data_IF_549913278973
#
_entry.id   IF_549913278973
#
_cell.length_a   1.000
_cell.length_b   1.000
_cell.length_c   1.000
_cell.angle_alpha   90.00
_cell.angle_beta   90.00
_cell.angle_gamma   90.00
#
_symmetry.space_group_name_H-M   'P 1'
#
loop_
_entity.id
_entity.type
_entity.pdbx_description
1 polymer ?
#
# COMPACT_ATOMS: atom_id res chain seq x y z
N UNK A 1 6.33 20.54 -15.41
CA UNK A 1 6.10 19.06 -15.88
C UNK A 1 4.19 19.22 -15.38
N UNK A 2 3.61 18.32 -15.79
CA UNK A 2 2.03 18.29 -15.58
C UNK A 2 1.98 17.66 -13.96
N UNK A 3 1.85 18.37 -13.37
CA UNK A 3 0.99 17.65 -12.48
C UNK A 3 -0.62 17.77 -12.32
N UNK A 4 -1.49 16.59 -11.77
CA UNK A 4 -2.87 16.37 -11.95
C UNK A 4 -3.34 16.60 -10.29
N UNK A 5 -4.72 16.91 -9.91
CA UNK A 5 -5.40 16.26 -8.80
C UNK A 5 -5.87 15.66 -8.68
N UNK A 6 -5.69 15.00 -7.19
CA UNK A 6 -5.74 13.44 -7.09
C UNK A 6 -7.29 13.28 -7.03
N UNK A 7 -7.43 12.02 -7.17
CA UNK A 7 -8.87 11.41 -6.69
C UNK A 7 -9.38 12.35 -6.05
N UNK A 8 -10.76 12.43 -5.53
CA UNK A 8 -11.42 13.36 -4.89
C UNK A 8 -11.76 13.12 -3.24
N UNK A 9 -11.68 11.32 -2.93
CA UNK A 9 -11.20 10.87 -1.89
C UNK A 9 -10.22 10.52 -1.45
N UNK A 10 -8.78 10.87 -2.13
CA UNK A 10 -7.69 10.84 -1.70
C UNK A 10 -7.27 11.28 -0.25
N UNK A 11 -6.12 10.28 0.48
CA UNK A 11 -5.94 8.70 0.47
C UNK A 11 -7.51 8.25 0.99
N UNK A 12 -7.50 7.40 0.17
CA UNK A 12 -9.15 6.70 0.47
C UNK A 12 -9.38 5.73 1.74
N UNK A 13 -7.74 4.84 2.10
CA UNK A 13 -7.43 4.23 2.98
C UNK A 13 -6.93 4.81 4.55
N UNK A 14 -7.30 4.48 5.66
CA UNK A 14 -6.81 4.77 7.03
C UNK A 14 -5.90 4.25 7.23
N UNK A 15 -5.03 4.96 7.84
CA UNK A 15 -3.44 3.95 8.18
C UNK A 15 -2.12 5.19 9.00
N UNK A 16 -1.31 4.34 9.59
CA UNK A 16 -0.16 5.14 10.23
C UNK A 16 1.10 5.60 8.60
N UNK A 17 0.15 7.19 8.69
CA UNK A 17 0.74 7.67 7.73
C UNK A 17 0.82 9.22 8.24
N UNK A 18 2.00 9.88 7.71
CA UNK A 18 1.81 11.59 7.46
C UNK A 18 0.99 11.73 6.07
N UNK A 19 0.09 12.66 5.74
CA UNK A 19 0.09 13.24 4.21
C UNK A 19 1.11 14.62 4.67
N UNK A 20 1.75 14.53 3.29
CA UNK A 20 2.66 15.90 3.14
C UNK A 20 1.98 16.56 1.96
N UNK A 21 2.69 16.89 0.76
CA UNK A 21 2.69 17.46 -0.13
C UNK A 21 1.87 16.48 -1.52
N UNK A 22 0.36 16.39 -1.90
CA UNK A 22 -0.34 15.87 -2.90
C UNK A 22 0.32 15.75 -4.14
N UNK A 23 1.42 16.94 -4.46
CA UNK A 23 1.92 16.83 -6.11
C UNK A 23 3.32 16.13 -6.02
N UNK A 24 3.64 16.05 -4.56
CA UNK A 24 4.72 15.38 -4.32
C UNK A 24 4.84 13.89 -5.49
N UNK A 25 6.19 13.77 -6.11
CA UNK A 25 6.60 12.33 -6.56
C UNK A 25 6.53 11.40 -5.83
N UNK A 26 6.77 11.42 -4.48
CA UNK A 26 7.42 10.30 -3.55
C UNK A 26 6.60 9.81 -2.24
N UNK A 27 5.92 8.48 -2.85
CA UNK A 27 5.89 8.15 -1.01
C UNK A 27 7.01 7.06 -0.21
N UNK A 28 6.88 7.64 1.01
CA UNK A 28 8.26 6.32 1.88
C UNK A 28 7.32 5.80 2.76
N UNK A 29 7.81 4.41 2.87
CA UNK A 29 7.27 3.62 3.29
C UNK A 29 8.60 2.56 4.16
N UNK A 30 7.97 2.69 5.80
CA UNK A 30 8.87 2.49 6.46
C UNK A 30 8.55 1.42 7.07
N UNK A 31 9.20 -0.18 6.51
CA UNK A 31 8.79 -1.02 7.35
C UNK A 31 9.10 -1.27 9.05
N UNK A 32 7.77 -2.13 9.79
CA UNK A 32 8.08 -2.06 10.75
C UNK A 32 8.02 -3.55 11.44
N UNK A 33 8.39 -3.90 12.26
CA UNK A 33 8.67 -4.94 12.99
C UNK A 33 7.95 -5.13 14.55
N UNK A 34 7.59 -3.84 15.47
CA UNK A 34 7.09 -4.04 16.27
C UNK A 34 5.97 -3.07 15.79
N UNK A 35 4.74 -3.74 17.72
CA UNK A 35 3.86 -3.33 17.99
C UNK A 35 3.80 -1.50 17.47
N UNK A 36 2.54 -1.13 17.32
CA UNK A 36 2.30 0.39 17.49
C UNK A 36 3.18 1.23 18.92
N UNK A 37 2.87 0.53 19.91
CA UNK A 37 3.63 0.95 20.74
C UNK A 37 4.50 0.86 20.89
N UNK A 38 5.13 0.12 20.93
CA UNK A 38 7.00 0.00 21.20
C UNK A 38 7.80 0.35 19.97
N UNK A 39 7.35 1.55 18.63
CA UNK A 39 8.42 1.61 17.83
C UNK A 39 9.27 2.86 18.39
N UNK A 40 10.68 2.26 18.08
CA UNK A 40 11.95 3.09 18.59
C UNK A 40 11.82 4.56 17.83
N UNK A 41 12.25 5.32 19.09
CA UNK A 41 12.16 6.63 18.22
C UNK A 41 12.83 7.17 16.93
N UNK A 42 13.99 5.94 16.83
CA UNK A 42 14.94 6.63 15.31
C UNK A 42 13.70 5.87 14.14
N UNK A 43 13.12 4.56 14.13
CA UNK A 43 12.05 4.43 13.33
C UNK A 43 10.80 5.27 13.28
N UNK A 44 10.30 5.93 14.39
CA UNK A 44 9.67 7.08 13.70
C UNK A 44 9.96 8.48 13.18
N UNK A 45 11.14 8.60 13.49
CA UNK A 45 12.04 9.81 12.50
C UNK A 45 12.71 9.45 11.10
N UNK A 46 12.78 8.05 11.01
CA UNK A 46 12.41 7.93 9.79
C UNK A 46 11.22 8.41 8.93
N UNK A 47 10.09 7.93 9.47
CA UNK A 47 8.86 8.31 8.85
C UNK A 47 8.45 9.98 9.09
N UNK A 48 9.01 11.08 10.07
CA UNK A 48 8.85 11.73 10.14
C UNK A 48 9.55 12.93 8.85
N UNK A 49 11.19 12.33 8.51
CA UNK A 49 11.49 13.05 7.78
C UNK A 49 11.06 12.90 6.38
N UNK A 50 10.58 11.64 6.17
CA UNK A 50 10.28 11.52 4.71
C UNK A 50 8.83 12.80 4.32
N UNK A 51 8.01 12.90 5.32
CA UNK A 51 7.33 13.62 5.57
C UNK A 51 7.89 15.12 5.00
N UNK A 52 8.45 15.86 6.04
CA UNK A 52 9.24 16.99 6.89
C UNK A 52 10.20 17.12 4.82
N UNK A 53 10.70 16.35 4.23
CA UNK A 53 11.22 16.43 3.00
C UNK A 53 10.56 16.30 1.80
N UNK A 54 9.14 16.44 2.46
CA UNK A 54 8.12 16.53 1.20
C UNK A 54 7.34 16.08 0.27
N UNK A 55 7.31 14.22 1.58
CA UNK A 55 6.68 12.97 0.70
C UNK A 55 5.31 13.84 0.80
N UNK A 56 4.63 13.03 -0.50
CA UNK A 56 3.00 12.95 -0.43
C UNK A 56 2.69 12.21 0.80
N UNK A 57 3.20 10.55 0.98
CA UNK A 57 3.15 10.08 2.14
C UNK A 57 3.72 9.72 2.75
N UNK A 58 4.16 9.72 3.66
CA UNK A 58 5.01 8.97 4.82
C UNK A 58 4.36 8.30 5.70
N UNK A 59 4.80 6.82 5.60
CA UNK A 59 4.28 6.02 6.71
C UNK A 59 4.80 4.83 6.71
N UNK A 60 4.22 3.90 7.84
CA UNK A 60 4.41 2.52 8.15
C UNK A 60 4.07 1.65 7.09
N UNK A 61 4.53 0.44 7.31
CA UNK A 61 4.21 -0.71 7.08
C UNK A 61 4.61 -2.18 7.75
N UNK A 62 3.47 -2.81 8.12
CA UNK A 62 3.79 -3.66 9.03
C UNK A 62 3.39 -5.08 8.53
N UNK A 63 2.45 -5.17 7.45
CA UNK A 63 1.92 -6.42 7.23
C UNK A 63 1.98 -6.51 5.24
N UNK A 64 2.29 -7.61 5.00
CA UNK A 64 2.80 -8.14 3.80
C UNK A 64 1.44 -8.32 2.43
N UNK A 65 0.35 -8.15 3.53
CA UNK A 65 -1.06 -8.09 2.87
C UNK A 65 -1.96 -7.10 2.82
N UNK A 66 -2.88 -6.80 3.89
CA UNK A 66 -3.78 -5.75 4.22
C UNK A 66 -2.82 -4.40 4.19
N UNK A 67 -1.78 -4.27 4.84
CA UNK A 67 -1.09 -3.05 4.91
C UNK A 67 -0.36 -2.92 3.72
N UNK A 68 -0.18 -3.62 2.68
CA UNK A 68 0.54 -3.51 1.57
C UNK A 68 -0.77 -3.09 0.27
N UNK A 69 -1.77 -3.52 0.45
CA UNK A 69 -3.23 -3.29 -0.07
C UNK A 69 -3.76 -1.52 -0.05
N UNK A 70 -3.48 -1.33 1.04
CA UNK A 70 -3.78 0.06 1.57
C UNK A 70 -2.70 0.99 1.15
N UNK A 71 -1.53 0.76 1.02
CA UNK A 71 -0.56 1.51 0.64
C UNK A 71 -1.14 1.60 -1.04
N UNK A 72 -1.27 0.29 -2.16
CA UNK A 72 -1.52 0.52 -3.09
C UNK A 72 -3.01 1.25 -3.64
N UNK A 73 -4.03 1.12 -2.64
CA UNK A 73 -4.85 1.68 -2.59
C UNK A 73 -4.31 3.45 -2.56
N UNK A 74 -4.18 3.15 -1.88
CA UNK A 74 -3.92 5.32 -1.48
C UNK A 74 -3.09 5.50 -2.81
N UNK A 75 -2.01 5.02 -3.10
CA UNK A 75 -1.02 5.88 -4.21
C UNK A 75 -1.61 5.57 -5.37
N UNK A 76 -2.34 4.69 -5.86
CA UNK A 76 -3.35 4.53 -7.33
C UNK A 76 -4.15 5.81 -7.19
N UNK A 77 -4.73 6.16 -6.28
CA UNK A 77 -5.60 7.72 -5.96
C UNK A 77 -5.13 9.12 -6.46
N UNK A 78 -3.52 8.68 -6.08
CA UNK A 78 -2.50 9.78 -6.82
C UNK A 78 -1.61 9.87 -7.71
N UNK A 79 -2.16 10.25 -9.05
CA UNK A 79 -0.93 9.87 -9.84
C UNK A 79 -0.05 10.99 -10.17
N UNK A 80 0.24 11.76 -9.26
CA UNK A 80 2.06 12.48 -9.10
C UNK A 80 2.73 11.38 -8.55
N UNK A 81 2.35 10.66 -7.31
CA UNK A 81 3.22 9.69 -7.33
C UNK A 81 3.58 8.86 -7.84
N UNK A 82 5.27 8.65 -8.24
CA UNK A 82 5.74 8.09 -8.93
C UNK A 82 7.31 6.97 -8.55
N UNK A 83 7.18 7.15 -7.41
CA UNK A 83 8.14 7.02 -6.85
C UNK A 83 7.97 6.07 -5.03
N UNK A 84 8.52 4.88 -5.08
CA UNK A 84 8.37 4.48 -3.25
C UNK A 84 9.31 4.19 -2.94
N UNK A 85 9.95 5.16 -1.84
CA UNK A 85 11.01 4.65 -1.20
C UNK A 85 10.94 3.98 0.02
N UNK A 86 11.51 2.79 0.00
CA UNK A 86 11.14 1.61 1.00
C UNK A 86 12.51 1.86 1.94
N UNK A 87 12.24 1.68 3.42
CA UNK A 87 12.61 2.04 4.65
C UNK A 87 12.77 1.34 5.43
N UNK A 88 13.14 1.42 6.91
CA UNK A 88 13.52 0.27 7.76
C UNK A 88 14.43 -1.27 7.74
N UNK A 89 13.69 -1.80 8.99
CA UNK A 89 14.14 -3.21 9.08
C UNK A 89 13.40 -3.78 8.32
N UNK A 90 13.86 -5.68 8.07
CA UNK A 90 12.68 -6.51 8.17
C UNK A 90 11.91 -6.78 9.37
N UNK A 91 10.45 -7.24 9.12
CA UNK A 91 9.38 -7.73 9.75
C UNK A 91 9.73 -9.51 10.31
N UNK A 92 10.16 -10.00 11.07
CA UNK A 92 10.42 -11.21 11.47
C UNK A 92 9.21 -11.71 11.40
N UNK A 93 8.95 -12.94 10.46
CA UNK A 93 7.65 -13.96 10.44
C UNK A 93 7.02 -12.84 9.21
N UNK A 94 6.35 -11.99 8.76
CA UNK A 94 5.98 -11.47 7.56
C UNK A 94 6.76 -11.31 6.37
N UNK A 95 8.03 -11.14 6.71
CA UNK A 95 8.68 -10.58 5.76
C UNK A 95 8.50 -9.84 4.52
N UNK A 96 7.90 -8.35 5.49
CA UNK A 96 7.14 -7.41 4.26
C UNK A 96 7.86 -6.54 3.52
N UNK A 97 9.08 -6.13 3.75
CA UNK A 97 10.10 -5.81 2.77
C UNK A 97 10.31 -6.75 1.40
N UNK A 98 10.75 -7.85 1.76
CA UNK A 98 10.59 -8.86 0.91
C UNK A 98 9.59 -9.07 -0.16
N UNK A 99 8.34 -9.23 0.38
CA UNK A 99 7.03 -9.09 0.07
C UNK A 99 6.84 -8.18 -1.18
N UNK A 100 7.22 -6.81 -0.56
CA UNK A 100 7.12 -5.36 -1.36
C UNK A 100 7.90 -5.51 -2.44
N UNK A 101 9.47 -5.90 -2.45
CA UNK A 101 10.52 -6.09 -3.34
C UNK A 101 10.00 -7.33 -3.68
N UNK A 102 9.64 -8.42 -4.02
CA UNK A 102 8.87 -9.63 -4.94
C UNK A 102 8.09 -9.21 -5.81
N UNK A 103 7.13 -8.13 -5.18
CA UNK A 103 6.29 -7.65 -5.70
C UNK A 103 6.41 -6.35 -7.22
N UNK A 104 7.49 -5.87 -6.83
CA UNK A 104 7.99 -4.91 -7.61
C UNK A 104 8.44 -5.65 -8.89
N UNK A 105 9.18 -7.15 -8.52
CA UNK A 105 10.23 -7.65 -9.62
C UNK A 105 9.49 -8.84 -10.38
N UNK A 106 8.27 -9.19 -9.16
CA UNK A 106 7.79 -10.64 -10.25
C UNK A 106 6.53 -10.45 -10.22
N UNK A 107 5.85 -9.27 -9.81
CA UNK A 107 3.98 -9.07 -9.84
C UNK A 107 3.46 -10.09 -8.73
N UNK A 108 1.91 -10.51 -9.24
CA UNK A 108 1.35 -11.50 -8.48
C UNK A 108 0.89 -12.35 -9.77
N UNK A 109 0.45 -13.61 -9.13
CA UNK A 109 -0.23 -14.65 -9.99
C UNK A 109 -1.78 -14.59 -10.31
N UNK A 110 -2.63 -15.47 -11.03
CA UNK A 110 -3.66 -15.04 -10.93
C UNK A 110 -5.09 -15.27 -10.30
N UNK A 111 -4.01 -15.77 -9.31
CA UNK A 111 -4.45 -15.70 -7.40
C UNK A 111 -4.33 -14.49 -6.84
N UNK A 112 -3.60 -13.61 -7.24
CA UNK A 112 -3.07 -12.24 -6.75
C UNK A 112 -2.14 -12.64 -5.42
N UNK A 113 -1.26 -13.73 -5.47
CA UNK A 113 -0.12 -14.18 -5.08
C UNK A 113 1.34 -13.51 -5.45
N UNK A 114 1.69 -12.60 -4.36
CA UNK A 114 2.66 -12.08 -4.81
C UNK A 114 4.20 -13.27 -4.90
N UNK A 115 4.69 -12.87 -6.21
CA UNK A 115 5.59 -14.72 -6.62
C UNK A 115 6.91 -14.19 -6.38
N UNK A 116 7.64 -15.14 -6.06
CA UNK A 116 8.56 -15.33 -5.34
C UNK A 116 9.30 -14.49 -4.40
N UNK A 117 8.45 -14.52 -3.06
CA UNK A 117 8.36 -14.28 -1.84
C UNK A 117 8.13 -15.58 -1.06
N UNK A 118 9.32 -15.59 0.43
CA UNK A 118 8.72 -16.16 1.38
C UNK A 118 7.85 -16.03 2.68
N UNK A 119 7.22 -14.78 2.50
CA UNK A 119 6.37 -14.24 3.36
C UNK A 119 5.13 -15.20 4.06
N UNK A 120 4.50 -15.57 4.68
CA UNK A 120 3.80 -16.41 4.77
C UNK A 120 2.54 -16.32 4.25
N UNK A 121 1.61 -15.09 4.10
CA UNK A 121 0.53 -14.69 3.59
C UNK A 121 0.46 -13.97 2.53
N UNK A 122 0.94 -14.16 1.48
CA UNK A 122 1.68 -13.32 0.89
C UNK A 122 0.58 -12.56 -0.97
N UNK A 123 -0.65 -12.78 -0.18
CA UNK A 123 -1.77 -12.56 -0.92
C UNK A 123 -2.18 -10.96 -0.95
N UNK A 124 -3.16 -10.55 -2.20
CA UNK A 124 -3.65 -8.99 -2.33
C UNK A 124 -4.96 -8.91 -2.23
N UNK A 125 -6.19 -9.59 -2.07
CA UNK A 125 -7.25 -10.29 -2.43
C UNK A 125 -8.21 -9.67 -2.35
N UNK A 126 -8.38 -8.21 -1.37
CA UNK A 126 -9.19 -7.11 -1.09
C UNK A 126 -9.20 -5.87 -2.38
N UNK A 127 -8.19 -5.96 -3.61
CA UNK A 127 -7.55 -4.86 -4.28
C UNK A 127 -7.75 -5.60 -5.66
N UNK A 128 -8.36 -4.90 -6.55
CA UNK A 128 -8.57 -5.15 -8.23
C UNK A 128 -6.84 -5.55 -8.86
N UNK A 129 -6.97 -6.83 -9.59
CA UNK A 129 -5.81 -7.17 -10.24
C UNK A 129 -4.94 -5.89 -11.27
N UNK A 130 -6.40 -4.65 -11.80
CA UNK A 130 -6.25 -3.53 -12.28
C UNK A 130 -5.41 -2.28 -11.00
N UNK A 131 -5.68 -2.43 -10.25
CA UNK A 131 -4.95 -1.53 -9.02
C UNK A 131 -3.64 -2.42 -8.67
N UNK A 132 -3.33 -3.40 -8.64
CA UNK A 132 -1.81 -4.19 -8.43
C UNK A 132 -1.19 -4.02 -9.87
N UNK A 133 -1.45 -3.74 -10.94
CA UNK A 133 -0.86 -3.63 -12.25
C UNK A 133 -0.46 -2.25 -12.36
N UNK A 134 -1.48 -1.32 -12.31
CA UNK A 134 -1.49 0.34 -11.92
C UNK A 134 -0.45 0.72 -10.98
N UNK A 135 -0.13 0.63 -9.90
CA UNK A 135 0.78 0.50 -8.83
C UNK A 135 1.83 0.39 -9.19
N UNK A 136 2.12 -0.62 -10.09
CA UNK A 136 3.41 -1.17 -10.51
C UNK A 136 4.07 -0.52 -11.55
N UNK A 137 3.26 -0.28 -12.68
CA UNK A 137 3.17 0.72 -13.96
C UNK A 137 3.60 2.23 -13.66
N UNK A 138 3.22 2.44 -12.45
CA UNK A 138 3.20 4.00 -12.22
C UNK A 138 4.16 4.52 -11.27
N UNK A 139 5.18 3.36 -10.36
CA UNK A 139 5.74 3.27 -9.59
C UNK A 139 7.40 3.09 -10.17
N UNK A 140 8.67 3.65 -9.72
CA UNK A 140 9.76 3.10 -9.28
C UNK A 140 10.42 3.01 -7.91
N UNK A 141 10.55 1.55 -7.28
CA UNK A 141 11.11 1.16 -6.18
C UNK A 141 12.38 2.28 -6.11
N UNK A 142 12.29 2.63 -4.86
CA UNK A 142 13.98 3.02 -4.69
C UNK A 142 14.07 2.30 -3.00
N UNK A 143 15.06 1.49 -3.28
CA UNK A 143 15.57 0.33 -1.69
C UNK A 143 16.52 0.86 -0.77
N UNK A 144 16.02 1.38 -0.04
CA UNK A 144 16.55 1.86 1.29
C UNK A 144 16.42 1.15 2.58
N UNK A 145 15.65 -0.25 2.38
CA UNK A 145 15.45 -1.12 3.23
C UNK A 145 17.63 -1.33 4.15
N UNK A 146 17.17 -1.89 5.61
CA UNK A 146 18.47 -1.49 6.30
C UNK A 146 19.55 -0.34 6.17
N UNK A 147 18.73 0.76 5.51
CA UNK A 147 19.44 1.85 6.34
C UNK A 147 18.97 2.67 7.14
N UNK A 148 19.75 2.92 8.01
CA UNK A 148 19.00 3.41 9.55
C UNK A 148 19.32 5.33 9.58
N UNK A 149 19.27 5.54 8.46
CA UNK A 149 20.34 7.06 8.26
C UNK A 149 19.09 8.15 8.05
N UNK A 150 18.55 9.01 8.40
CA UNK A 150 17.65 10.25 7.70
C UNK A 150 18.02 10.84 6.60
N UNK A 151 19.11 11.06 6.92
CA UNK A 151 19.48 12.00 5.42
C UNK A 151 19.67 10.89 3.98
N UNK A 152 19.91 9.99 4.31
CA UNK A 152 19.76 9.26 3.25
C UNK A 152 18.19 9.02 2.50
N UNK A 153 16.98 8.89 3.59
CA UNK A 153 15.31 9.48 3.08
C UNK A 153 15.57 10.58 2.20
N UNK A 154 16.03 11.97 3.07
CA UNK A 154 15.82 13.06 2.69
C UNK A 154 16.43 13.45 1.38
N UNK A 155 17.49 12.41 1.39
CA UNK A 155 18.23 12.59 -0.44
C UNK A 155 17.71 12.26 -1.51
N UNK A 156 16.68 11.20 -1.19
CA UNK A 156 15.81 10.10 -2.06
C UNK A 156 15.19 10.95 -2.13
N UNK A 157 14.47 11.64 -1.39
CA UNK A 157 13.02 12.17 -1.83
C UNK A 157 13.42 13.64 -2.30
N UNK A 158 14.28 14.16 -2.04
CA UNK A 158 15.14 15.72 -2.71
C UNK A 158 15.32 15.09 -3.79
N UNK A 159 15.72 14.25 -4.84
CA UNK A 159 16.51 13.64 -5.93
C UNK A 159 15.26 13.31 -6.63
N UNK A 160 14.12 12.58 -6.13
CA UNK A 160 12.70 12.53 -6.89
C UNK A 160 12.10 13.73 -7.27
N UNK A 161 12.86 14.65 -6.67
CA UNK A 161 11.66 16.29 -7.17
C UNK A 161 12.45 17.23 -8.08
N UNK A 162 13.57 16.55 -8.48
CA UNK A 162 14.72 17.50 -9.82
C UNK A 162 13.89 17.50 -10.48
N UNK A 163 14.01 18.44 -11.30
CA UNK A 163 13.43 19.02 -13.07
C UNK A 163 14.51 17.82 -13.84
N UNK A 164 15.68 17.69 -13.29
CA UNK A 164 16.55 16.84 -14.24
C UNK A 164 16.99 15.82 -13.68
N UNK A 165 17.66 14.37 -14.41
CA UNK A 165 17.91 13.65 -13.75
C UNK A 165 18.96 13.69 -12.87
N UNK A 166 18.74 13.43 -11.55
CA UNK A 166 20.07 13.07 -10.41
C UNK A 166 20.31 11.80 -10.39
N UNK A 167 21.43 11.18 -10.04
CA UNK A 167 22.32 9.96 -9.85
C UNK A 167 21.97 9.91 -8.19
N UNK A 168 21.02 8.94 -7.97
CA UNK A 168 21.41 8.66 -6.62
C UNK A 168 21.01 6.89 -6.58
N UNK A 169 22.33 6.51 -6.10
CA UNK A 169 22.70 5.02 -5.72
C UNK A 169 22.88 4.21 -7.27
N UNK A 170 22.91 5.04 -7.99
CA UNK A 170 23.07 3.79 -9.17
C UNK A 170 21.62 3.80 -10.12
N UNK A 171 20.58 4.57 -9.59
CA UNK A 171 18.88 4.97 -10.52
C UNK A 171 19.27 6.43 -10.61
N UNK A 172 18.71 6.73 -11.83
CA UNK A 172 18.47 8.81 -12.37
C UNK A 172 16.65 8.50 -11.62
N UNK A 173 17.31 9.96 -10.55
CA UNK A 173 15.77 10.09 -10.09
C UNK A 173 15.50 11.53 -10.50
N UNK A 174 14.43 11.81 -10.89
CA UNK A 174 13.61 13.15 -10.88
C UNK A 174 12.20 13.06 -11.38
N UNK A 175 11.74 14.41 -11.25
CA UNK A 175 10.14 14.12 -11.17
C UNK A 175 9.53 13.99 -12.74
N UNK A 176 8.67 12.93 -13.17
CA UNK A 176 8.40 12.63 -14.36
C UNK A 176 7.14 13.30 -14.57
N UNK A 177 6.17 14.46 -13.78
CA UNK A 177 5.37 14.53 -13.80
C UNK A 177 4.18 13.47 -13.49
N UNK A 178 2.94 13.81 -13.53
CA UNK A 178 1.83 12.65 -13.13
C UNK A 178 1.98 11.58 -14.06
N UNK A 179 1.42 10.58 -13.90
CA UNK A 179 1.29 9.19 -14.63
C UNK A 179 -0.63 9.65 -15.32
N UNK A 180 0.06 9.46 -16.95
CA UNK A 180 -0.61 9.44 -17.70
C UNK A 180 -2.09 9.38 -17.54
N UNK A 181 -2.72 8.49 -16.93
CA UNK A 181 -3.73 7.59 -16.84
C UNK A 181 -4.66 8.38 -15.51
N UNK A 182 -5.81 8.69 -15.93
CA UNK A 182 -6.26 9.22 -14.24
C UNK A 182 -5.99 8.57 -13.28
N UNK A 183 -6.57 8.58 -11.81
CA UNK A 183 -6.21 8.20 -10.86
C UNK A 183 -7.62 7.05 -10.83
N UNK A 184 -7.08 6.30 -10.04
CA UNK A 184 -8.06 5.00 -9.72
C UNK A 184 -7.87 4.95 -8.29
N UNK A 185 -9.76 4.98 -7.58
CA UNK A 185 -9.67 5.19 -6.29
C UNK A 185 -10.83 3.86 -6.05
N UNK A 186 -10.59 3.44 -4.66
CA UNK A 186 -11.34 2.13 -4.05
C UNK A 186 -10.86 1.85 -2.51
N UNK A 187 -12.24 1.55 -1.72
CA UNK A 187 -11.63 0.99 -0.44
C UNK A 187 -11.51 -0.43 -0.30
N UNK A 188 -10.43 -0.98 0.54
CA UNK A 188 -10.52 -2.43 0.73
C UNK A 188 -11.86 -2.67 0.77
N UNK A 189 -12.38 -3.88 0.07
CA UNK A 189 -14.20 -3.95 -0.06
C UNK A 189 -13.65 -5.56 1.08
N UNK A 190 -14.08 -5.87 2.04
CA UNK A 190 -14.12 -6.73 2.89
C UNK A 190 -13.20 -7.26 3.35
N UNK A 191 -12.86 -7.31 4.83
CA UNK A 191 -11.44 -7.88 5.10
C UNK A 191 -11.66 -9.06 5.03
N UNK A 192 -10.82 -10.42 4.22
CA UNK A 192 -11.00 -11.95 4.75
C UNK A 192 -10.17 -11.93 5.33
N UNK A 193 -10.21 -11.77 6.77
CA UNK A 193 -9.65 -11.67 8.22
C UNK A 193 -8.89 -13.75 7.84
N UNK A 194 -9.08 -14.61 6.97
CA UNK A 194 -9.44 -15.66 7.41
C UNK A 194 -9.05 -16.52 5.45
N UNK A 195 -7.93 -16.10 4.70
CA UNK A 195 -7.91 -16.67 3.77
C UNK A 195 -7.98 -18.51 3.17
N UNK A 196 -7.58 -18.96 4.48
CA UNK A 196 -7.50 -20.36 4.29
C UNK A 196 -9.38 -20.70 4.67
N UNK A 197 -10.08 -19.68 4.66
CA UNK A 197 -11.57 -19.99 4.34
C UNK A 197 -11.91 -19.81 3.03
N UNK A 198 -11.51 -19.65 1.79
CA UNK A 198 -11.86 -19.70 0.70
C UNK A 198 -12.13 -21.45 0.23
N UNK A 199 -13.25 -21.63 0.00
CA UNK A 199 -13.53 -22.46 -0.71
C UNK A 199 -12.95 -23.28 -2.07
N UNK A 200 -12.06 -24.79 -1.17
CA UNK A 200 -11.28 -25.77 -1.70
C UNK A 200 -12.04 -26.14 -3.37
N UNK A 201 -12.89 -26.43 -3.15
CA UNK A 201 -13.62 -26.32 -4.23
C UNK A 201 -15.57 -26.04 -4.19
N UNK A 202 -15.91 -26.65 -5.76
CA UNK A 202 -17.35 -25.83 -6.14
C UNK A 202 -18.32 -26.54 -4.90
N UNK A 203 -18.31 -27.17 -4.00
CA UNK A 203 -19.24 -27.45 -3.13
C UNK A 203 -19.28 -26.53 -1.80
N UNK A 204 -17.82 -26.62 -1.63
CA UNK A 204 -17.61 -25.19 -0.49
C UNK A 204 -17.92 -23.93 -0.75
N UNK A 205 -18.14 -23.62 -1.80
CA UNK A 205 -17.97 -22.39 -2.57
C UNK A 205 -19.78 -22.18 -2.86
N UNK A 206 -20.73 -23.34 -3.01
CA UNK A 206 -21.82 -23.27 -2.74
C UNK A 206 -22.16 -23.11 -1.12
N UNK A 207 -21.92 -23.42 -0.05
CA UNK A 207 -21.96 -23.37 1.17
C UNK A 207 -21.71 -22.47 1.50
N UNK A 208 -20.48 -21.45 1.14
CA UNK A 208 -20.33 -20.27 1.39
C UNK A 208 -21.83 -19.34 1.45
N UNK A 209 -21.78 -19.44 -0.50
CA UNK A 209 -22.64 -18.78 -1.05
C UNK A 209 -23.85 -18.68 -0.31
N UNK A 210 -24.43 -20.05 0.25
CA UNK A 210 -25.43 -20.11 0.93
C UNK A 210 -25.52 -19.18 2.71
N UNK A 211 -24.06 -19.62 3.09
CA UNK A 211 -24.23 -19.04 4.62
C UNK A 211 -24.21 -17.13 4.43
N UNK A 212 -23.57 -16.82 3.51
CA UNK A 212 -23.72 -15.32 2.94
C UNK A 212 -25.08 -14.78 2.62
N UNK A 213 -26.08 -15.67 2.16
CA UNK A 213 -27.66 -15.14 1.94
C UNK A 213 -28.39 -15.36 2.99
N UNK A 214 -28.16 -16.21 3.96
CA UNK A 214 -28.62 -16.35 5.12
C UNK A 214 -28.20 -15.34 6.36
N UNK A 215 -27.47 -15.08 6.32
CA UNK A 215 -26.68 -13.44 7.21
C UNK A 215 -27.24 -12.15 6.34
N UNK A 216 -27.54 -12.34 4.97
CA UNK A 216 -28.14 -11.23 4.80
C UNK A 216 -29.22 -11.15 5.24
N UNK A 217 -30.21 -11.90 5.09
CA UNK A 217 -31.62 -12.37 5.66
C UNK A 217 -31.93 -12.34 7.22
N UNK A 218 -30.76 -12.32 7.80
CA UNK A 218 -30.46 -12.39 9.59
C UNK A 218 -30.59 -10.57 9.34
N UNK A 219 -29.63 -10.04 8.71
CA UNK A 219 -29.39 -8.42 8.79
C UNK A 219 -30.53 -7.55 8.49
N UNK A 220 -31.26 -8.38 6.90
CA UNK A 220 -33.00 -7.21 6.72
C UNK A 220 -33.64 -7.49 7.78
N UNK A 221 -33.61 -8.71 8.56
CA UNK A 221 -35.07 -8.89 9.77
C UNK A 221 -34.71 -8.45 10.97
N UNK A 222 -33.14 -7.90 10.78
CA UNK A 222 -32.80 -6.95 12.35
C UNK A 222 -33.11 -5.56 11.88
N UNK A 223 -32.80 -5.17 10.79
CA UNK A 223 -33.11 -3.96 10.32
C UNK A 223 -34.59 -3.31 10.11
N UNK A 224 -35.08 -4.21 9.84
CA UNK A 224 -36.71 -4.39 9.88
C UNK A 224 -37.22 -4.27 11.58
N UNK A 225 -36.98 -5.49 12.01
CA UNK A 225 -37.33 -4.51 13.74
C UNK A 225 -36.95 -3.78 14.10
N UNK A 226 -35.61 -3.20 13.98
CA UNK A 226 -35.38 -1.88 14.60
C UNK A 226 -36.33 -0.74 13.88
N UNK A 227 -36.99 -0.86 12.56
CA UNK A 227 -37.67 0.79 12.00
C UNK A 227 -39.21 0.14 12.73
N UNK A 228 -39.29 -1.06 13.30
CA UNK A 228 -41.00 -1.21 13.59
C UNK A 228 -41.12 -1.27 14.91
N UNK A 229 -39.73 -0.67 15.71
CA UNK A 229 -39.94 0.12 17.03
C UNK A 229 -38.98 0.93 17.21
N UNK A 230 -39.19 2.08 16.21
CA UNK A 230 -39.44 3.21 16.25
C UNK A 230 -40.22 4.60 15.95
#
# INVERSE_FOLDING_TARGET
MLKVDPHADYPPEEGCYIRGNDRSPVAVCIVLKWDQDKVPPEIEQLIRVGAESGAALSGSLQTENIGLEKIICNVVANPNIRYLVLGGPESDGHLTGEAVKALFRNGVDEKKRIIGTESPHPFLFNISAEMIHRFLDQLTLVDLQFQGEPDLIRQAVWSCYQEEPVSFRGQNLYDYGAFPEPPLSGRITWKITQPWGEPKDENEREAKKRAFALMDMIRERTRKKRDDDS
#
